data_IF_382363875693
#
_entry.id   IF_382363875693
#
_cell.length_a   1.000
_cell.length_b   1.000
_cell.length_c   1.000
_cell.angle_alpha   90.00
_cell.angle_beta   90.00
_cell.angle_gamma   90.00
#
_symmetry.space_group_name_H-M   'P 1'
#
loop_
_entity.id
_entity.type
_entity.pdbx_description
1 polymer ?
#
# COMPACT_ATOMS: atom_id res chain seq x y z
N UNK A 1 -20.83 -15.98 -2.25
CA UNK A 1 -19.65 -15.33 -2.66
C UNK A 1 -18.62 -16.36 -4.09
N UNK A 2 -19.02 -15.50 -4.68
CA UNK A 2 -18.08 -16.00 -6.11
C UNK A 2 -16.37 -15.95 -5.70
N UNK A 3 -15.69 -17.02 -5.77
CA UNK A 3 -14.55 -17.03 -5.90
C UNK A 3 -13.94 -16.24 -7.34
N UNK A 4 -14.26 -14.79 -7.00
CA UNK A 4 -13.11 -13.82 -7.96
C UNK A 4 -11.70 -14.99 -7.90
N UNK A 5 -11.39 -15.43 -9.46
CA UNK A 5 -10.39 -16.46 -9.71
C UNK A 5 -8.99 -15.21 -9.70
N UNK A 6 -8.33 -15.47 -8.25
CA UNK A 6 -7.27 -14.71 -7.92
C UNK A 6 -5.85 -14.38 -9.14
N UNK A 7 -6.11 -14.93 -10.53
CA UNK A 7 -5.89 -15.04 -11.67
C UNK A 7 -5.86 -13.68 -12.56
N UNK A 8 -7.15 -13.26 -12.26
CA UNK A 8 -7.30 -11.71 -13.25
C UNK A 8 -6.78 -10.92 -12.26
N UNK A 9 -7.12 -11.03 -11.13
CA UNK A 9 -7.00 -9.74 -10.21
C UNK A 9 -5.36 -9.43 -10.28
N UNK A 10 -4.28 -10.54 -10.69
CA UNK A 10 -2.95 -10.70 -10.48
C UNK A 10 -2.27 -9.89 -11.78
N UNK A 11 -2.88 -10.32 -13.08
CA UNK A 11 -2.22 -10.05 -14.53
C UNK A 11 -2.14 -8.67 -15.11
N UNK A 12 -2.91 -7.53 -14.77
CA UNK A 12 -2.94 -6.32 -14.73
C UNK A 12 -1.72 -5.96 -13.61
N UNK A 13 -1.63 -6.37 -12.66
CA UNK A 13 -0.64 -6.26 -12.15
C UNK A 13 0.99 -6.03 -12.42
N UNK A 14 1.01 -7.27 -13.05
CA UNK A 14 2.04 -7.72 -13.70
C UNK A 14 2.60 -7.03 -15.20
N UNK A 15 1.80 -6.95 -15.61
CA UNK A 15 1.65 -5.51 -16.96
C UNK A 15 2.22 -4.74 -16.59
N UNK A 16 1.87 -3.84 -15.34
CA UNK A 16 2.05 -2.72 -15.17
C UNK A 16 3.74 -2.62 -14.30
N UNK A 17 4.35 -4.13 -13.79
CA UNK A 17 5.37 -3.93 -12.97
C UNK A 17 6.45 -4.70 -14.41
N UNK A 18 6.09 -4.50 -15.45
CA UNK A 18 7.15 -4.72 -16.84
C UNK A 18 6.79 -3.24 -16.97
N UNK A 19 5.71 -2.43 -17.31
CA UNK A 19 6.22 -1.02 -17.75
C UNK A 19 7.11 -0.51 -16.93
N UNK A 20 7.24 -0.30 -15.60
CA UNK A 20 7.99 0.00 -14.49
C UNK A 20 9.07 -0.26 -14.79
N UNK A 21 9.98 -1.67 -15.27
CA UNK A 21 10.75 -2.43 -15.27
C UNK A 21 11.65 -1.46 -16.74
N UNK A 22 10.74 -1.54 -17.79
CA UNK A 22 11.29 -0.44 -18.75
C UNK A 22 11.84 0.85 -18.69
N UNK A 23 11.24 1.29 -17.73
CA UNK A 23 12.06 2.54 -16.99
C UNK A 23 13.34 2.78 -15.68
N UNK A 24 13.22 1.46 -15.48
CA UNK A 24 14.89 1.02 -14.78
C UNK A 24 15.40 0.40 -15.26
N UNK A 25 15.95 0.56 -16.52
CA UNK A 25 16.88 -0.94 -17.67
C UNK A 25 18.19 -0.97 -16.73
N UNK A 26 18.90 -0.69 -15.99
CA UNK A 26 19.55 -0.84 -15.12
C UNK A 26 19.21 -1.55 -14.01
N UNK A 27 20.38 -2.26 -13.28
CA UNK A 27 20.47 -2.72 -11.88
C UNK A 27 20.65 -1.84 -10.85
N UNK A 28 21.46 -0.84 -11.29
CA UNK A 28 21.53 0.57 -10.77
C UNK A 28 20.43 1.89 -10.74
N UNK A 29 19.37 1.25 -11.33
CA UNK A 29 18.49 2.66 -10.84
C UNK A 29 16.95 1.88 -10.54
N UNK A 30 17.23 0.46 -10.53
CA UNK A 30 16.58 -0.56 -9.46
C UNK A 30 17.44 -0.55 -8.15
N UNK A 31 17.87 -0.85 -8.12
CA UNK A 31 18.54 -0.45 -6.45
C UNK A 31 18.01 0.55 -6.20
N UNK A 32 18.46 2.01 -6.58
CA UNK A 32 18.30 3.62 -6.45
C UNK A 32 16.96 3.35 -6.21
N UNK A 33 15.87 2.66 -6.76
CA UNK A 33 14.42 2.84 -6.37
C UNK A 33 14.53 2.59 -4.92
N UNK A 34 14.90 1.00 -5.10
CA UNK A 34 14.20 0.34 -4.13
C UNK A 34 14.45 0.84 -2.74
N UNK A 35 16.17 1.09 -3.08
CA UNK A 35 16.81 1.59 -1.69
C UNK A 35 15.99 3.43 -1.05
N UNK A 36 15.96 4.09 -2.16
CA UNK A 36 14.82 5.14 -1.87
C UNK A 36 13.45 5.12 -0.91
N UNK A 37 12.98 3.89 -1.59
CA UNK A 37 11.57 3.84 -0.83
C UNK A 37 11.91 3.12 0.41
N UNK A 38 12.58 2.65 0.84
CA UNK A 38 12.98 1.52 1.76
C UNK A 38 13.43 2.59 3.00
N UNK A 39 14.70 3.87 2.75
CA UNK A 39 14.83 4.56 3.07
C UNK A 39 13.50 6.02 3.42
N UNK A 40 12.66 6.19 3.07
CA UNK A 40 11.61 6.79 2.73
C UNK A 40 10.26 6.14 3.76
N UNK A 41 10.67 5.25 3.57
CA UNK A 41 9.55 4.24 4.70
C UNK A 41 10.24 3.98 6.46
N UNK A 42 11.72 4.50 6.19
CA UNK A 42 12.03 4.18 7.64
C UNK A 42 12.68 5.33 7.98
N UNK A 43 11.83 6.46 7.13
CA UNK A 43 12.02 8.01 7.73
C UNK A 43 11.11 8.16 8.91
N UNK A 44 11.44 9.35 10.02
CA UNK A 44 10.26 9.70 10.79
C UNK A 44 9.56 11.09 10.43
N UNK A 45 9.87 11.69 9.24
CA UNK A 45 9.10 12.31 8.71
C UNK A 45 7.72 11.47 7.79
N UNK A 46 6.91 12.39 8.46
CA UNK A 46 5.68 11.75 7.63
C UNK A 46 5.44 12.13 6.06
N UNK A 47 5.74 12.92 5.60
CA UNK A 47 6.34 13.16 3.89
C UNK A 47 6.46 12.28 3.37
N UNK A 48 8.00 11.75 3.97
CA UNK A 48 8.87 10.91 3.85
C UNK A 48 8.30 9.51 3.29
N UNK A 49 7.47 8.92 4.66
CA UNK A 49 6.97 8.08 4.68
C UNK A 49 5.86 7.69 3.63
N UNK A 50 5.01 8.91 3.37
CA UNK A 50 3.75 8.68 2.44
C UNK A 50 4.67 8.29 1.23
N UNK A 51 5.47 9.71 0.58
CA UNK A 51 6.76 8.95 -0.53
C UNK A 51 6.63 7.98 -1.08
N UNK A 52 7.43 6.70 0.22
CA UNK A 52 7.97 5.76 0.11
C UNK A 52 6.69 4.63 -0.02
N UNK A 53 5.71 5.14 0.78
CA UNK A 53 4.14 4.43 0.76
C UNK A 53 3.95 4.30 -0.91
N UNK A 54 3.73 5.20 -1.02
CA UNK A 54 3.53 5.72 -2.63
C UNK A 54 4.30 4.68 -4.03
N UNK A 55 5.82 4.91 -3.37
CA UNK A 55 6.40 4.04 -4.43
C UNK A 55 6.62 2.67 -4.30
N UNK A 56 6.29 2.39 -3.44
CA UNK A 56 5.75 0.90 -3.14
C UNK A 56 5.17 0.18 -4.00
N UNK A 57 3.95 0.86 -3.43
CA UNK A 57 2.72 0.64 -4.47
C UNK A 57 2.61 0.68 -5.84
N UNK A 58 3.75 1.56 -6.59
CA UNK A 58 4.21 1.75 -7.82
C UNK A 58 4.59 0.31 -8.24
N UNK A 59 6.18 -0.23 -7.26
CA UNK A 59 6.67 -1.25 -7.49
C UNK A 59 5.95 -2.43 -7.78
N UNK A 60 4.74 -2.59 -6.95
CA UNK A 60 3.96 -3.77 -6.59
C UNK A 60 3.12 -3.88 -8.02
N UNK A 61 2.77 -3.15 -8.76
CA UNK A 61 2.01 -2.62 -10.16
C UNK A 61 0.56 -1.79 -9.57
N UNK A 62 0.58 -1.33 -8.51
CA UNK A 62 -1.05 -0.98 -8.27
C UNK A 62 -0.72 0.30 -8.68
N UNK A 63 -2.06 0.91 -9.28
CA UNK A 63 -1.82 2.88 -9.49
C UNK A 63 -2.11 3.01 -7.79
N UNK A 64 -1.16 3.71 -7.60
CA UNK A 64 -1.00 4.44 -6.10
C UNK A 64 -0.44 5.95 -6.58
N UNK A 65 -0.93 6.82 -6.18
CA UNK A 65 -1.21 8.05 -5.84
C UNK A 65 -1.42 8.96 -4.34
N UNK A 66 -0.91 9.68 -4.22
CA UNK A 66 -0.71 10.85 -3.11
C UNK A 66 -0.94 12.46 -3.37
N UNK A 67 -2.17 12.83 -3.45
CA UNK A 67 -2.52 13.66 -3.78
C UNK A 67 -2.17 14.88 -2.89
N UNK A 68 -2.02 16.18 -3.43
CA UNK A 68 -1.56 17.30 -2.69
C UNK A 68 -3.27 18.22 -2.53
N UNK A 69 -3.83 18.07 -2.50
CA UNK A 69 -5.31 18.80 -2.32
C UNK A 69 -5.51 18.74 -0.72
N UNK A 70 -6.14 20.14 -0.15
CA UNK A 70 -7.35 19.71 1.28
C UNK A 70 -8.08 18.65 1.15
N UNK A 71 -7.70 18.32 2.29
CA UNK A 71 -8.78 17.16 2.46
C UNK A 71 -8.40 15.62 1.74
N UNK A 72 -7.03 15.80 0.77
CA UNK A 72 -6.94 14.24 0.16
C UNK A 72 -6.78 13.53 0.99
N UNK A 73 -6.66 12.61 0.80
CA UNK A 73 -5.98 11.25 1.41
C UNK A 73 -4.84 11.38 1.63
N UNK A 74 -3.69 11.00 2.93
CA UNK A 74 -2.36 10.48 2.02
C UNK A 74 -2.27 8.88 1.08
N UNK A 75 -1.56 8.64 0.60
CA UNK A 75 -1.17 7.49 -0.56
C UNK A 75 -2.28 6.41 -0.23
N UNK A 76 -3.05 6.70 -1.50
CA UNK A 76 -4.54 5.12 -1.69
C UNK A 76 -3.80 4.31 -2.65
N UNK A 77 -4.35 3.22 -2.90
CA UNK A 77 -3.63 2.18 -3.92
C UNK A 77 -4.84 1.40 -4.91
N UNK A 78 -5.29 1.64 -6.06
CA UNK A 78 -5.71 1.10 -6.68
C UNK A 78 -5.98 0.16 -6.97
N UNK A 79 -6.09 -1.02 -6.20
CA UNK A 79 -5.77 -2.79 -6.60
C UNK A 79 -6.46 -3.40 -7.88
N UNK A 80 -7.61 -2.93 -8.20
CA UNK A 80 -7.94 -3.13 -9.26
C UNK A 80 -9.31 -2.15 -9.33
N UNK A 81 -10.59 -2.24 -10.92
CA UNK A 81 -11.46 -1.39 -10.46
C UNK A 81 -12.15 -1.35 -9.28
N UNK A 82 -12.72 -2.48 -8.59
CA UNK A 82 -13.49 -3.07 -7.70
C UNK A 82 -12.66 -3.01 -6.69
N UNK A 83 -11.68 -2.70 -6.47
CA UNK A 83 -11.15 -2.35 -5.14
C UNK A 83 -9.63 -1.61 -4.87
N UNK A 84 -10.08 -0.56 -3.49
CA UNK A 84 -9.03 0.55 -3.92
C UNK A 84 -8.95 0.58 -1.73
N UNK A 85 -7.17 0.58 -1.69
CA UNK A 85 -7.25 0.96 -0.51
C UNK A 85 -6.70 2.37 -0.23
N UNK A 86 -7.38 3.04 0.59
CA UNK A 86 -7.13 4.70 1.30
C UNK A 86 -6.20 4.63 2.86
N UNK A 87 -4.98 5.39 2.78
CA UNK A 87 -4.22 5.32 3.75
C UNK A 87 -4.32 6.69 4.48
N UNK A 88 -4.13 6.99 6.12
CA UNK A 88 -4.14 7.78 6.09
C UNK A 88 -2.68 7.29 7.34
N UNK A 89 -2.04 7.97 6.91
CA UNK A 89 -0.19 7.68 7.79
C UNK A 89 -0.21 8.96 8.51
N UNK A 90 0.52 8.23 9.87
CA UNK A 90 0.29 8.99 10.96
C UNK A 90 1.55 8.14 11.82
N UNK A 91 2.83 9.12 11.09
CA UNK A 91 4.48 8.61 11.66
C UNK A 91 4.31 9.52 12.59
N UNK A 92 4.43 9.42 14.41
CA UNK A 92 4.66 10.50 15.22
C UNK A 92 6.45 10.38 15.86
N UNK A 93 6.54 11.39 15.97
CA UNK A 93 8.36 11.93 16.37
C UNK A 93 8.19 11.75 17.79
N UNK A 94 9.11 10.86 18.59
CA UNK A 94 9.32 10.52 19.57
C UNK A 94 9.11 11.93 20.47
N UNK A 95 9.53 13.10 19.94
CA UNK A 95 9.20 14.05 20.70
C UNK A 95 8.25 14.43 21.34
N UNK A 96 6.99 14.29 19.79
CA UNK A 96 5.71 14.36 20.69
C UNK A 96 4.86 13.47 21.59
N UNK A 97 5.88 12.84 22.36
CA UNK A 97 5.13 11.80 23.07
C UNK A 97 3.61 10.81 22.95
N UNK A 98 3.35 11.06 22.15
CA UNK A 98 2.00 10.71 21.54
C UNK A 98 1.81 9.12 21.34
N UNK A 99 1.35 8.63 22.81
CA UNK A 99 0.99 7.40 23.01
C UNK A 99 -0.12 6.82 22.25
N UNK A 100 -1.42 7.40 21.87
CA UNK A 100 -2.71 6.76 21.43
C UNK A 100 -2.70 7.62 20.10
N UNK A 101 -3.05 7.02 19.30
CA UNK A 101 -4.13 7.88 17.92
C UNK A 101 -5.14 8.35 18.55
N UNK A 102 -4.78 10.17 18.29
CA UNK A 102 -6.22 10.88 19.04
C UNK A 102 -7.50 10.80 17.91
N UNK A 103 -8.10 11.18 18.25
CA UNK A 103 -9.95 11.49 17.25
C UNK A 103 -9.75 12.49 16.52
N UNK A 104 -8.49 13.16 16.18
CA UNK A 104 -8.52 14.06 15.40
C UNK A 104 -7.88 13.51 14.15
N UNK A 105 -7.10 12.21 14.10
CA UNK A 105 -6.26 11.47 13.21
C UNK A 105 -6.99 10.51 12.62
N UNK A 106 -8.10 9.60 13.43
CA UNK A 106 -9.40 8.41 13.85
C UNK A 106 -10.25 9.56 12.68
N UNK A 107 -10.73 10.59 12.61
CA UNK A 107 -11.44 11.14 12.14
C UNK A 107 -11.14 11.91 10.46
N UNK A 108 -10.03 12.09 10.23
CA UNK A 108 -9.37 12.28 9.30
C UNK A 108 -9.48 11.28 8.67
N UNK A 109 -8.64 10.19 8.87
CA UNK A 109 -8.90 8.77 8.46
C UNK A 109 -10.52 8.62 7.95
N UNK A 110 -11.20 8.53 8.61
CA UNK A 110 -12.42 8.62 8.34
C UNK A 110 -13.54 9.10 6.97
N UNK A 111 -12.78 10.00 6.40
CA UNK A 111 -12.98 10.72 5.44
C UNK A 111 -12.84 10.47 4.10
N UNK A 112 -11.78 9.52 3.90
CA UNK A 112 -11.17 9.86 2.79
C UNK A 112 -11.67 8.89 2.17
N UNK A 113 -12.79 8.22 2.65
CA UNK A 113 -13.84 6.96 1.64
C UNK A 113 -14.53 8.44 1.08
N UNK A 114 -15.10 9.06 1.36
CA UNK A 114 -16.14 10.50 0.74
C UNK A 114 -14.96 10.96 -0.59
N UNK A 115 -14.07 11.06 0.19
CA UNK A 115 -13.36 12.02 -0.93
C UNK A 115 -12.89 11.25 -2.15
N UNK A 116 -12.50 9.84 -2.12
CA UNK A 116 -12.27 9.00 -3.15
C UNK A 116 -13.68 8.72 -3.35
N UNK A 117 -14.85 9.03 -3.39
CA UNK A 117 -16.29 8.64 -4.08
C UNK A 117 -16.11 9.58 -5.18
N UNK A 118 -15.92 10.74 -4.26
CA UNK A 118 -16.11 12.46 -5.15
C UNK A 118 -14.89 12.09 -6.22
N UNK A 119 -13.91 11.99 -6.37
CA UNK A 119 -12.58 12.32 -7.35
C UNK A 119 -12.31 11.31 -7.76
N UNK A 120 -12.26 9.86 -7.13
CA UNK A 120 -11.38 8.73 -8.21
C UNK A 120 -12.83 8.04 -9.17
N UNK A 121 -11.99 8.11 -10.62
CA UNK A 121 -12.89 7.67 -11.41
C UNK A 121 -12.79 6.46 -12.12
N UNK A 122 -11.01 6.19 -11.63
CA UNK A 122 -10.71 4.66 -12.34
C UNK A 122 -11.66 3.36 -11.50
N UNK A 123 -12.52 3.77 -10.63
CA UNK A 123 -12.92 2.47 -9.71
C UNK A 123 -14.62 2.50 -10.39
N UNK A 124 -15.16 1.06 -10.05
CA UNK A 124 -16.90 1.40 -10.73
C UNK A 124 -16.83 2.16 -9.31
N UNK A 125 -18.45 2.43 -9.69
CA UNK A 125 -19.49 2.44 -8.47
C UNK A 125 -19.77 1.87 -7.57
N UNK A 126 -19.62 0.50 -7.24
CA UNK A 126 -19.64 -0.15 -6.49
C UNK A 126 -18.45 -1.13 -6.09
N UNK A 127 -17.54 -0.35 -6.12
CA UNK A 127 -15.76 -0.44 -5.79
C UNK A 127 -15.92 -0.72 -4.08
N UNK A 128 -14.92 -1.58 -3.68
CA UNK A 128 -14.88 -1.71 -1.97
C UNK A 128 -13.93 -0.72 -1.93
N UNK A 129 -14.21 0.29 -0.69
CA UNK A 129 -12.80 0.80 -0.63
C UNK A 129 -12.42 0.97 1.01
N UNK A 130 -11.64 0.84 0.77
CA UNK A 130 -11.03 -0.08 2.68
C UNK A 130 -10.20 1.22 3.36
N UNK A 131 -10.45 1.67 4.48
CA UNK A 131 -9.13 2.47 4.77
C UNK A 131 -8.07 2.16 6.01
N UNK A 132 -7.11 2.29 5.58
CA UNK A 132 -6.21 2.03 7.02
C UNK A 132 -5.36 3.31 7.10
N UNK A 133 -5.06 2.63 8.54
CA UNK A 133 -3.85 4.01 9.50
C UNK A 133 -2.73 2.77 9.45
N UNK A 134 -1.93 3.83 9.11
CA UNK A 134 -0.44 3.02 9.42
C UNK A 134 0.04 4.24 10.22
N UNK A 135 0.64 3.35 11.30
CA UNK A 135 1.55 4.49 12.45
C UNK A 135 2.21 3.66 13.94
N UNK A 136 3.18 4.41 14.11
CA UNK A 136 4.11 3.76 15.26
C UNK A 136 3.65 4.14 16.71
N UNK A 137 2.58 4.16 16.64
CA UNK A 137 1.57 3.83 17.95
C UNK A 137 0.82 2.80 18.38
N UNK A 138 0.60 2.26 19.48
CA UNK A 138 0.17 0.68 19.41
C UNK A 138 -1.09 1.05 20.54
N UNK A 139 -1.87 2.18 20.68
CA UNK A 139 -2.70 2.42 20.84
C UNK A 139 -3.99 3.41 20.36
N UNK A 140 -5.01 3.76 20.91
CA UNK A 140 -5.91 4.51 20.56
C UNK A 140 -6.66 5.49 21.34
N UNK A 141 -7.21 6.54 21.33
CA UNK A 141 -7.80 7.26 22.36
C UNK A 141 -9.11 6.76 22.99
N UNK A 142 -9.43 6.73 24.15
CA UNK A 142 -11.24 6.10 24.42
C UNK A 142 -11.99 6.79 23.91
N UNK A 143 -12.23 7.83 23.45
CA UNK A 143 -12.81 8.95 22.64
C UNK A 143 -12.95 8.71 21.00
N UNK A 144 -12.20 8.28 20.54
CA UNK A 144 -11.69 7.90 19.34
C UNK A 144 -12.21 6.63 18.88
N UNK A 145 -12.37 5.69 19.82
CA UNK A 145 -12.64 4.15 19.60
C UNK A 145 -13.88 3.96 19.04
N UNK A 146 -15.25 4.78 19.00
CA UNK A 146 -16.39 4.91 18.34
C UNK A 146 -16.47 5.53 16.78
N UNK A 147 -15.48 5.91 16.72
CA UNK A 147 -14.79 6.42 15.13
C UNK A 147 -14.33 5.30 14.32
N UNK A 148 -13.62 4.68 14.89
CA UNK A 148 -12.75 3.54 14.51
C UNK A 148 -13.29 2.51 13.76
N UNK A 149 -14.37 2.46 13.92
CA UNK A 149 -14.93 0.67 13.13
C UNK A 149 -14.46 0.48 11.79
N UNK A 150 -14.76 1.26 10.82
CA UNK A 150 -14.41 0.97 9.46
C UNK A 150 -12.98 1.60 9.03
N UNK A 151 -12.39 1.17 10.09
CA UNK A 151 -10.67 1.77 9.82
C UNK A 151 -9.93 0.32 9.86
N UNK A 152 -8.42 -0.07 9.41
CA UNK A 152 -7.69 -0.87 9.96
C UNK A 152 -6.92 -0.42 10.33
N UNK A 153 -5.83 -0.79 11.22
CA UNK A 153 -4.72 -0.76 11.91
C UNK A 153 -3.19 -1.33 11.27
N UNK A 154 -2.89 -0.81 10.75
CA UNK A 154 -1.17 -1.30 10.30
C UNK A 154 0.03 -0.48 11.34
N UNK A 155 0.42 -1.56 12.24
CA UNK A 155 1.98 -1.66 12.86
C UNK A 155 2.97 -0.34 11.61
N UNK A 156 3.25 0.28 12.18
CA UNK A 156 4.45 0.63 10.99
C UNK A 156 5.55 -0.19 10.63
N UNK A 157 6.13 -0.96 11.69
CA UNK A 157 7.11 -1.67 11.60
C UNK A 157 6.94 -3.03 11.25
N UNK A 158 5.58 -3.34 11.31
CA UNK A 158 5.32 -4.41 10.27
C UNK A 158 4.73 -3.95 9.08
N UNK A 159 4.47 -3.07 9.00
CA UNK A 159 3.95 -2.46 7.17
C UNK A 159 5.94 -2.73 6.62
N UNK A 160 6.69 -1.81 7.16
CA UNK A 160 7.99 -1.38 6.58
C UNK A 160 8.78 -3.11 6.29
N UNK A 161 8.41 -4.49 7.53
CA UNK A 161 9.53 -5.33 7.50
C UNK A 161 8.19 -6.14 5.78
N UNK A 162 6.80 -6.28 5.55
CA UNK A 162 6.72 -6.94 5.10
C UNK A 162 6.96 -5.70 2.97
N UNK A 163 6.66 -4.03 3.62
CA UNK A 163 7.71 -3.99 2.11
C UNK A 163 9.07 -4.12 1.99
N UNK A 164 10.14 -4.84 2.58
CA UNK A 164 11.35 -5.33 2.73
C UNK A 164 11.02 -6.28 2.28
N UNK A 165 10.26 -7.24 2.24
CA UNK A 165 10.26 -8.87 1.50
C UNK A 165 9.65 -8.55 0.40
N UNK A 166 8.26 -7.70 0.14
CA UNK A 166 7.91 -7.39 -0.99
C UNK A 166 8.78 -6.90 -2.37
N UNK A 167 9.24 -5.96 -2.08
CA UNK A 167 10.83 -5.51 -2.66
C UNK A 167 12.07 -6.33 -2.90
N UNK A 168 12.72 -7.26 -2.09
CA UNK A 168 13.24 -8.30 -2.07
C UNK A 168 12.75 -8.88 -3.67
N UNK A 169 11.35 -9.24 -3.12
CA UNK A 169 10.90 -10.18 -4.41
C UNK A 169 10.86 -9.21 -5.53
N UNK A 170 10.62 -8.00 -5.70
CA UNK A 170 10.76 -7.71 -6.82
C UNK A 170 11.80 -7.32 -7.45
N UNK A 171 13.38 -7.11 -6.80
CA UNK A 171 14.76 -7.35 -7.21
C UNK A 171 14.61 -8.54 -7.80
N UNK A 172 14.53 -9.97 -7.04
CA UNK A 172 14.80 -11.23 -7.69
C UNK A 172 13.78 -10.95 -9.41
N UNK A 173 12.61 -11.00 -9.25
CA UNK A 173 11.91 -11.15 -10.95
C UNK A 173 12.70 -9.77 -12.04
N UNK A 174 12.97 -8.77 -11.36
CA UNK A 174 13.48 -7.71 -12.26
C UNK A 174 14.73 -8.39 -13.14
N UNK A 175 15.72 -9.50 -11.74
CA UNK A 175 16.61 -9.75 -12.33
C UNK A 175 16.82 -11.19 -13.58
N UNK A 176 15.40 -11.23 -13.92
CA UNK A 176 15.00 -12.30 -14.78
C UNK A 176 14.19 -11.99 -15.79
N UNK A 177 13.61 -10.42 -15.56
CA UNK A 177 13.33 -9.66 -16.49
C UNK A 177 14.16 -9.29 -18.34
N UNK A 178 13.70 -9.63 -19.01
CA UNK A 178 14.50 -9.64 -20.51
C UNK A 178 13.30 -8.84 -21.28
N UNK A 179 12.17 -8.94 -21.19
CA UNK A 179 11.28 -7.80 -22.65
C UNK A 179 9.90 -7.83 -22.33
N UNK A 180 8.92 -7.44 -22.56
CA UNK A 180 7.87 -6.67 -22.03
C UNK A 180 6.98 -8.05 -22.85
N UNK A 181 6.06 -8.43 -22.30
CA UNK A 181 4.52 -9.75 -22.79
C UNK A 181 5.42 -11.22 -23.19
N UNK A 182 6.59 -11.50 -21.82
CA UNK A 182 6.86 -12.80 -22.00
C UNK A 182 6.34 -13.28 -21.14
N UNK A 183 5.36 -14.57 -22.08
CA UNK A 183 4.81 -15.11 -21.11
C UNK A 183 5.40 -16.07 -20.20
N UNK A 184 6.20 -16.72 -20.14
CA UNK A 184 7.12 -17.56 -19.21
C UNK A 184 7.47 -16.93 -18.43
N UNK A 185 7.95 -15.43 -18.52
CA UNK A 185 8.39 -14.37 -17.12
C UNK A 185 7.01 -14.26 -16.35
N UNK A 186 6.45 -13.63 -16.99
CA UNK A 186 4.76 -13.25 -16.03
C UNK A 186 4.49 -14.55 -15.14
N UNK A 187 4.77 -15.71 -15.94
CA UNK A 187 4.31 -16.78 -14.96
C UNK A 187 5.19 -17.07 -14.03
N UNK A 188 6.36 -16.73 -14.05
CA UNK A 188 7.37 -16.93 -13.44
C UNK A 188 7.02 -16.11 -12.06
N UNK A 189 6.41 -14.85 -12.55
CA UNK A 189 6.48 -13.58 -11.44
C UNK A 189 5.38 -14.17 -10.62
N UNK A 190 4.09 -14.42 -11.18
CA UNK A 190 3.46 -15.39 -10.76
C UNK A 190 3.66 -16.16 -9.50
N UNK A 191 4.24 -17.52 -9.78
CA UNK A 191 4.53 -18.29 -9.19
C UNK A 191 5.59 -17.55 -7.88
N UNK A 192 6.29 -16.74 -8.58
CA UNK A 192 7.11 -16.00 -7.04
C UNK A 192 6.85 -15.18 -6.24
N UNK A 193 5.38 -14.45 -6.84
CA UNK A 193 4.36 -14.07 -5.79
C UNK A 193 3.73 -14.95 -4.76
N UNK A 194 3.37 -15.94 -5.24
CA UNK A 194 2.52 -16.73 -4.89
C UNK A 194 3.50 -17.37 -3.56
N UNK A 195 4.59 -17.90 -4.09
CA UNK A 195 5.03 -18.80 -2.99
C UNK A 195 6.09 -17.60 -2.32
N UNK A 196 6.26 -16.53 -2.08
CA UNK A 196 6.22 -15.31 -0.76
C UNK A 196 5.17 -14.96 -0.32
N UNK A 197 4.21 -15.11 -0.64
CA UNK A 197 3.08 -14.64 -0.41
C UNK A 197 2.93 -13.03 -0.01
N UNK A 198 3.18 -12.49 -1.33
CA UNK A 198 3.13 -11.13 -1.35
C UNK A 198 2.08 -10.43 -2.71
N UNK A 199 1.62 -11.70 -3.21
CA UNK A 199 -0.01 -11.39 -3.84
C UNK A 199 -0.50 -10.53 -3.84
N UNK A 200 -1.57 -9.78 -4.30
CA UNK A 200 -2.23 -8.15 -3.65
C UNK A 200 -3.34 -8.85 -2.94
N UNK A 201 -3.89 -10.61 -2.85
CA UNK A 201 -4.59 -10.99 -1.88
C UNK A 201 -4.09 -11.07 -0.82
N UNK A 202 -2.65 -11.25 -0.55
CA UNK A 202 -1.80 -11.51 0.39
C UNK A 202 -1.61 -9.91 1.52
N UNK A 203 -1.66 -9.21 0.52
CA UNK A 203 -1.53 -7.67 0.63
C UNK A 203 -2.76 -7.07 1.73
N UNK A 204 -3.92 -7.62 1.07
CA UNK A 204 -5.23 -7.34 2.04
C UNK A 204 -5.28 -8.01 3.27
N UNK A 205 -4.97 -9.38 2.86
CA UNK A 205 -4.98 -10.40 3.87
C UNK A 205 -4.40 -9.20 5.05
N UNK A 206 -3.13 -8.97 5.02
CA UNK A 206 -1.92 -8.35 6.12
C UNK A 206 -2.85 -7.37 6.48
N UNK A 207 -2.92 -6.41 5.47
CA UNK A 207 -3.47 -4.80 6.26
C UNK A 207 -4.91 -5.21 6.99
N UNK A 208 -5.75 -6.10 6.52
CA UNK A 208 -7.31 -6.70 6.93
C UNK A 208 -6.93 -7.13 8.37
N UNK A 209 -5.92 -7.64 9.28
CA UNK A 209 -5.53 -8.65 10.38
C UNK A 209 -5.94 -7.90 11.96
N UNK A 210 -5.99 -6.33 11.67
CA UNK A 210 -6.60 -6.05 12.91
C UNK A 210 -7.36 -4.87 12.54
N UNK A 211 -8.42 -4.36 13.44
CA UNK A 211 -9.08 -2.74 13.13
C UNK A 211 -8.54 -1.84 14.19
N UNK A 212 -8.41 -0.90 13.86
CA UNK A 212 -8.22 0.14 14.98
C UNK A 212 -8.68 0.34 15.85
N UNK A 213 -9.81 0.16 16.47
CA UNK A 213 -10.53 0.14 17.69
C UNK A 213 -10.34 -1.05 18.55
N UNK A 214 -9.68 -1.79 17.74
CA UNK A 214 -9.05 -3.19 18.75
C UNK A 214 -7.62 -2.81 19.69
N UNK A 215 -7.06 -2.01 19.37
CA UNK A 215 -5.92 -2.04 19.93
C UNK A 215 -5.48 -0.44 20.90
#
# INVERSE_FOLDING_TARGET
>A
SEDVKDTDFFVDCIEKIESIFTLLPTLQKTEKKIESILRDLNSSNGNEFERGHKGLGELLGFISENPNSTGAPDPYWIINENTLVVSEDKIYEEKDQVKNVPISDVSEAGRHQAWIIEHEKRITKSANIYTILITNSSGIDDDARIYADNIYYVNRKEYVNWAVKALTVIRSVWNTFSDVGESEWREAVHQEFIREGITPKNYLDFIFSRKLKDI
#
